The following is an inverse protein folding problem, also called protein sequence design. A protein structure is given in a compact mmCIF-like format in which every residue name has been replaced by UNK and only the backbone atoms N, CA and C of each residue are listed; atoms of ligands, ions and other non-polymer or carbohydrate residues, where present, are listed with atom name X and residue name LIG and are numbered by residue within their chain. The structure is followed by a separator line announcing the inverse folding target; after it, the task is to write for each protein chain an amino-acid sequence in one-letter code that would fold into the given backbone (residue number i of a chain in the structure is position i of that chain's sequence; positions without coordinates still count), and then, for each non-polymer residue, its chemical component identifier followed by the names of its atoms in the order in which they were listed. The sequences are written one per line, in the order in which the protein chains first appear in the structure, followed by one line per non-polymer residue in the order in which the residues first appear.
data_IF_500974648091
#
_entry.id   IF_500974648091
#
_cell.length_a   1.000
_cell.length_b   1.000
_cell.length_c   1.000
_cell.angle_alpha   90.00
_cell.angle_beta   90.00
_cell.angle_gamma   90.00
#
_symmetry.space_group_name_H-M   'P 1'
#
loop_
_entity.id
_entity.type
_entity.pdbx_description
1 polymer ?
#
# COMPACT_ATOMS: atom_id res chain seq x y z
N UNK A 1 -36.79 -2.09 10.00
CA UNK A 1 -36.37 -1.04 10.25
C UNK A 1 -34.86 -0.90 10.31
N UNK A 2 -34.07 -1.70 10.23
CA UNK A 2 -32.58 -1.83 10.16
C UNK A 2 -32.13 -1.71 9.19
N UNK A 3 -32.62 -2.60 8.21
CA UNK A 3 -32.07 -2.17 6.91
C UNK A 3 -31.94 -1.15 6.22
N UNK A 4 -33.26 -0.21 6.39
CA UNK A 4 -33.41 0.62 5.86
C UNK A 4 -32.27 2.23 6.34
N UNK A 5 -32.25 1.82 7.79
CA UNK A 5 -31.27 2.44 8.22
C UNK A 5 -29.67 2.47 8.12
N UNK A 6 -29.26 1.31 7.78
CA UNK A 6 -28.57 0.83 6.73
C UNK A 6 -27.98 1.64 5.64
N UNK A 7 -28.65 1.72 4.75
CA UNK A 7 -28.35 2.30 3.70
C UNK A 7 -28.48 3.36 3.59
N UNK A 8 -29.39 4.44 4.80
CA UNK A 8 -29.44 6.03 4.90
C UNK A 8 -28.17 6.13 5.38
N UNK A 9 -27.24 5.38 6.80
CA UNK A 9 -25.72 5.50 6.67
C UNK A 9 -24.52 5.41 5.49
N UNK A 10 -25.48 4.63 5.14
CA UNK A 10 -24.45 4.51 3.68
C UNK A 10 -24.34 5.31 2.57
N UNK A 11 -25.59 5.73 2.38
CA UNK A 11 -25.64 7.17 1.71
C UNK A 11 -24.87 8.47 2.42
N UNK A 12 -24.69 8.62 3.73
CA UNK A 12 -24.77 9.57 4.51
C UNK A 12 -22.85 9.45 4.49
N UNK A 13 -22.34 8.19 4.41
CA UNK A 13 -20.69 7.80 4.15
C UNK A 13 -20.20 8.42 2.77
N UNK A 14 -21.23 7.72 1.61
CA UNK A 14 -21.04 8.11 0.39
C UNK A 14 -21.29 9.77 0.23
N UNK A 15 -21.97 10.27 0.46
CA UNK A 15 -22.02 12.09 0.70
C UNK A 15 -20.50 12.93 1.31
N UNK A 16 -19.76 11.64 2.23
CA UNK A 16 -18.83 12.09 2.75
C UNK A 16 -16.92 11.65 2.16
N UNK A 17 -17.41 11.04 0.71
CA UNK A 17 -16.64 10.09 -0.12
C UNK A 17 -16.01 11.44 -0.67
N UNK A 18 -16.58 12.59 -1.11
CA UNK A 18 -16.34 13.72 -1.44
C UNK A 18 -15.94 14.77 -0.60
N UNK A 19 -14.67 14.92 0.13
CA UNK A 19 -14.60 16.09 0.42
C UNK A 19 -13.52 16.88 0.23
N UNK A 20 -13.14 17.94 0.82
CA UNK A 20 -12.01 19.10 0.23
C UNK A 20 -10.61 18.43 0.01
N UNK A 21 -10.53 17.35 0.19
CA UNK A 21 -9.05 16.74 0.88
C UNK A 21 -9.05 16.17 -0.63
N UNK A 22 -9.73 15.07 -0.87
CA UNK A 22 -9.97 14.44 -1.89
C UNK A 22 -10.30 15.24 -3.14
N UNK A 23 -10.96 16.27 -3.35
CA UNK A 23 -11.18 17.34 -4.27
C UNK A 23 -9.34 17.51 -5.00
N UNK A 24 -8.45 17.89 -3.99
CA UNK A 24 -7.30 18.42 -4.30
C UNK A 24 -6.43 17.02 -4.81
N UNK A 25 -6.99 15.44 -3.81
CA UNK A 25 -6.33 14.56 -4.55
C UNK A 25 -6.93 13.96 -6.22
N UNK A 26 -7.89 14.30 -6.73
CA UNK A 26 -9.06 14.34 -8.05
C UNK A 26 -7.66 15.31 -9.04
N UNK A 27 -7.86 16.53 -8.27
CA UNK A 27 -7.13 17.14 -9.33
C UNK A 27 -5.92 17.12 -9.75
N UNK A 28 -5.23 16.65 -8.79
CA UNK A 28 -3.67 16.06 -8.99
C UNK A 28 -3.98 14.95 -10.22
N UNK A 29 -4.74 13.94 -9.90
CA UNK A 29 -5.09 12.75 -10.74
C UNK A 29 -5.20 13.07 -12.11
N UNK A 30 -5.53 14.39 -12.22
CA UNK A 30 -6.19 14.22 -13.71
C UNK A 30 -5.11 15.03 -14.51
N UNK A 31 -3.90 15.84 -13.53
CA UNK A 31 -3.01 16.00 -14.77
C UNK A 31 -2.02 15.60 -14.08
N UNK A 32 -2.11 14.19 -13.65
CA UNK A 32 -0.69 13.28 -13.93
C UNK A 32 -0.76 12.34 -14.72
N UNK A 33 0.50 12.33 -15.61
CA UNK A 33 0.34 11.73 -16.85
C UNK A 33 0.69 10.01 -16.65
N UNK A 34 -0.07 9.33 -16.08
CA UNK A 34 0.21 7.67 -15.44
C UNK A 34 0.93 7.03 -16.84
N UNK A 35 0.33 7.86 -18.02
CA UNK A 35 1.23 6.66 -19.58
C UNK A 35 2.29 6.90 -19.09
N UNK A 36 3.14 7.43 -18.93
CA UNK A 36 4.78 7.85 -18.82
C UNK A 36 5.28 6.57 -17.71
N UNK A 37 4.70 5.84 -17.25
CA UNK A 37 5.27 4.67 -16.05
C UNK A 37 4.96 3.34 -17.08
N UNK A 38 5.97 2.92 -17.80
CA UNK A 38 6.15 1.93 -18.35
C UNK A 38 6.84 0.76 -17.38
N UNK A 39 6.49 -0.99 -17.76
CA UNK A 39 6.92 -1.74 -17.73
C UNK A 39 7.75 -2.01 -17.84
N UNK A 40 8.40 -3.67 -17.26
CA UNK A 40 9.99 -3.71 -18.01
C UNK A 40 9.60 -3.96 -18.86
N UNK A 41 10.73 -4.09 -20.71
CA UNK A 41 10.79 -4.44 -21.72
C UNK A 41 10.48 -5.78 -22.07
N UNK A 42 11.35 -6.75 -20.83
CA UNK A 42 11.50 -7.70 -21.14
C UNK A 42 10.60 -8.51 -19.42
N UNK A 43 9.62 -9.43 -19.38
CA UNK A 43 9.22 -10.09 -18.45
C UNK A 43 10.27 -10.75 -17.61
N UNK A 44 10.51 -10.81 -16.34
CA UNK A 44 11.02 -11.60 -15.91
C UNK A 44 10.10 -13.07 -15.81
N UNK A 45 10.62 -13.82 -16.34
CA UNK A 45 10.27 -15.40 -16.11
C UNK A 45 9.78 -16.14 -14.65
N UNK A 46 11.26 -15.64 -13.69
CA UNK A 46 11.32 -15.79 -12.28
C UNK A 46 10.12 -15.46 -11.25
N UNK A 47 10.17 -14.22 -11.76
CA UNK A 47 9.29 -12.93 -11.00
C UNK A 47 7.50 -13.51 -11.23
N UNK A 48 7.63 -13.61 -12.47
CA UNK A 48 6.25 -14.32 -13.14
C UNK A 48 5.78 -15.56 -12.55
N UNK A 49 6.52 -16.22 -12.24
CA UNK A 49 6.47 -17.81 -11.88
C UNK A 49 6.17 -17.75 -10.48
N UNK A 50 6.45 -16.92 -9.50
CA UNK A 50 6.99 -16.86 -8.23
C UNK A 50 4.81 -16.23 -8.02
N UNK A 51 4.57 -15.32 -9.15
CA UNK A 51 3.30 -14.33 -8.86
C UNK A 51 2.22 -15.02 -9.63
N UNK A 52 2.08 -16.14 -10.40
CA UNK A 52 1.67 -16.69 -10.92
C UNK A 52 0.62 -17.50 -10.39
N UNK A 53 -1.06 -17.46 -10.45
CA UNK A 53 -2.02 -18.39 -9.91
C UNK A 53 -1.95 -17.48 -8.22
N UNK A 54 -3.23 -17.49 -8.06
CA UNK A 54 -3.56 -17.22 -7.07
C UNK A 54 -2.78 -17.79 -5.48
N UNK A 55 -2.89 -16.88 -3.97
CA UNK A 55 -2.50 -17.32 -3.89
C UNK A 55 -3.72 -18.05 -2.30
N UNK A 56 -3.58 -19.12 -2.12
CA UNK A 56 -4.66 -20.03 -1.36
C UNK A 56 -4.55 -19.68 0.17
N UNK A 57 -3.65 -19.50 0.62
CA UNK A 57 -3.84 -19.32 2.10
C UNK A 57 -2.65 -18.19 2.86
N UNK A 58 -2.80 -17.51 3.82
CA UNK A 58 -1.60 -16.78 4.45
C UNK A 58 -0.43 -17.35 4.25
N UNK A 59 -0.26 -18.50 4.39
CA UNK A 59 0.66 -19.40 4.61
C UNK A 59 1.75 -19.52 3.48
N UNK A 60 1.09 -19.35 2.27
CA UNK A 60 1.31 -19.61 0.69
C UNK A 60 2.06 -18.44 0.63
N UNK A 61 0.38 -17.59 0.69
CA UNK A 61 1.15 -15.89 0.51
C UNK A 61 1.67 -15.63 1.22
N UNK A 62 2.51 -15.58 2.53
CA UNK A 62 3.70 -15.35 3.02
C UNK A 62 5.02 -15.61 2.41
N UNK A 63 4.80 -17.57 2.48
CA UNK A 63 5.78 -17.77 1.60
C UNK A 63 6.09 -17.49 0.03
N UNK A 64 5.52 -17.16 -0.65
CA UNK A 64 5.44 -16.86 -1.45
C UNK A 64 5.83 -15.14 -2.34
N UNK A 65 5.08 -14.18 -1.04
CA UNK A 65 5.59 -13.02 -0.84
C UNK A 65 7.31 -12.78 -0.42
N UNK A 66 7.75 -13.91 0.17
CA UNK A 66 8.84 -13.77 0.56
C UNK A 66 10.19 -14.36 -0.49
N UNK A 67 9.86 -15.01 -0.95
CA UNK A 67 10.31 -16.07 -2.50
C UNK A 67 10.48 -14.40 -3.32
N UNK A 68 8.99 -13.34 -3.96
CA UNK A 68 9.16 -12.80 -4.79
C UNK A 68 10.41 -11.61 -3.91
N UNK A 69 10.01 -11.43 -2.80
CA UNK A 69 10.74 -10.20 -2.15
C UNK A 69 12.67 -11.06 -2.60
N UNK A 70 12.95 -11.81 -2.10
CA UNK A 70 14.19 -12.52 -2.32
C UNK A 70 14.80 -12.05 -4.01
N UNK A 71 13.88 -12.35 -4.98
CA UNK A 71 13.81 -12.68 -6.37
C UNK A 71 14.08 -10.85 -6.46
N UNK A 72 13.56 -10.19 -6.09
CA UNK A 72 13.53 -8.83 -6.39
C UNK A 72 15.22 -7.78 -5.75
N UNK A 73 15.33 -8.22 -4.65
CA UNK A 73 16.45 -7.85 -3.84
C UNK A 73 17.84 -8.63 -4.55
N UNK A 74 17.71 -9.50 -5.24
CA UNK A 74 19.16 -10.38 -6.43
C UNK A 74 19.71 -9.49 -7.29
N UNK A 75 18.13 -8.92 -7.64
CA UNK A 75 18.24 -8.11 -8.91
C UNK A 75 18.47 -6.59 -8.34
N UNK A 76 18.63 -5.94 -7.27
CA UNK A 76 18.57 -4.89 -6.58
C UNK A 76 17.13 -4.19 -7.25
N UNK A 77 16.46 -5.06 -7.22
CA UNK A 77 14.60 -4.20 -7.71
C UNK A 77 14.18 -3.56 -6.76
N UNK A 78 13.94 -1.98 -6.95
CA UNK A 78 13.31 -1.15 -5.88
C UNK A 78 11.49 -1.55 -5.75
N UNK A 79 11.46 -2.35 -6.43
CA UNK A 79 10.25 -2.79 -5.88
C UNK A 79 10.12 -3.97 -4.87
N UNK A 80 11.69 -4.14 -4.40
CA UNK A 80 11.41 -4.97 -3.00
C UNK A 80 11.18 -4.05 -1.89
N UNK A 81 11.17 -2.43 -2.35
CA UNK A 81 11.19 -1.79 -1.09
C UNK A 81 9.94 -2.28 -0.37
N UNK A 82 8.80 -1.83 -1.05
CA UNK A 82 7.43 -1.97 -0.98
C UNK A 82 7.20 -3.63 -0.02
N UNK A 83 7.52 -4.74 -1.05
CA UNK A 83 7.11 -5.75 -0.82
C UNK A 83 8.01 -6.45 0.19
N UNK A 84 9.33 -5.82 1.22
CA UNK A 84 9.69 -6.22 2.52
C UNK A 84 9.08 -5.91 3.47
N UNK A 85 8.24 -4.49 3.38
CA UNK A 85 7.22 -3.80 4.47
C UNK A 85 5.71 -4.85 4.37
N UNK A 86 5.66 -5.25 3.18
CA UNK A 86 4.04 -5.74 3.07
C UNK A 86 4.75 -6.97 3.60
N UNK A 87 5.52 -7.96 3.25
CA UNK A 87 5.81 -9.05 3.60
C UNK A 87 5.96 -9.57 5.07
N UNK A 88 6.75 -8.39 6.05
CA UNK A 88 6.65 -8.76 7.59
C UNK A 88 5.83 -8.33 7.96
N UNK A 89 4.52 -7.46 7.68
CA UNK A 89 3.21 -7.45 7.60
C UNK A 89 2.28 -8.71 7.72
N UNK A 90 2.50 -9.21 6.69
CA UNK A 90 1.59 -10.70 6.20
C UNK A 90 1.80 -11.15 7.11
N UNK A 91 3.15 -11.76 7.33
CA UNK A 91 3.52 -12.76 8.79
C UNK A 91 3.39 -12.55 9.75
N UNK A 92 3.44 -11.18 10.46
CA UNK A 92 2.63 -10.40 11.16
C UNK A 92 1.09 -10.99 11.86
N UNK A 93 0.77 -10.64 11.09
CA UNK A 93 -0.79 -10.78 10.92
C UNK A 93 -1.06 -12.37 10.66
N UNK A 94 -0.17 -13.23 9.87
CA UNK A 94 -0.25 -14.76 10.17
C UNK A 94 0.11 -14.98 11.48
N UNK A 95 1.00 -14.50 11.94
CA UNK A 95 1.16 -15.06 13.70
C UNK A 95 0.24 -14.62 14.39
N UNK A 96 -0.24 -13.24 14.49
CA UNK A 96 -1.40 -13.17 15.34
C UNK A 96 -2.50 -13.71 14.97
N UNK A 97 -2.95 -14.11 13.92
CA UNK A 97 -3.84 -15.29 13.34
C UNK A 97 -3.96 -16.46 14.26
N UNK A 98 -2.52 -17.04 14.02
CA UNK A 98 -2.59 -18.42 15.03
C UNK A 98 -2.40 -18.22 16.47
N UNK A 99 -1.81 -17.15 16.79
CA UNK A 99 -2.39 -17.29 18.51
C UNK A 99 -3.62 -16.76 19.06
N UNK A 100 -4.80 -17.00 17.84
CA UNK A 100 -6.16 -16.50 18.69
C UNK A 100 -6.12 -14.97 18.75
N UNK A 101 -5.46 -13.77 17.79
CA UNK A 101 -5.61 -12.47 18.62
C UNK A 101 -6.26 -11.76 17.64
N UNK A 102 -7.42 -12.32 17.32
CA UNK A 102 -8.38 -11.81 16.49
C UNK A 102 -9.59 -12.82 16.51
N UNK A 103 -11.12 -11.92 16.87
CA UNK A 103 -12.06 -12.12 16.60
C UNK A 103 -12.75 -13.28 16.17
N UNK A 104 -12.76 -12.92 14.79
CA UNK A 104 -13.21 -13.96 13.83
C UNK A 104 -11.50 -14.26 12.64
N UNK A 105 -10.86 -15.49 13.21
CA UNK A 105 -9.60 -15.90 12.70
C UNK A 105 -9.57 -16.68 11.25
N UNK A 106 -11.01 -16.90 10.57
CA UNK A 106 -11.80 -17.17 9.63
C UNK A 106 -11.31 -16.43 8.43
N UNK A 107 -12.50 -15.23 9.44
CA UNK A 107 -12.30 -14.30 8.12
C UNK A 107 -10.78 -12.81 7.99
N UNK A 108 -10.37 -13.34 9.36
CA UNK A 108 -9.14 -12.71 8.71
C UNK A 108 -7.76 -13.64 7.63
N UNK A 109 -7.76 -14.97 7.64
CA UNK A 109 -7.45 -15.29 6.73
C UNK A 109 -8.34 -15.40 5.47
N UNK A 110 -9.06 -15.07 5.41
CA UNK A 110 -9.65 -14.78 4.06
C UNK A 110 -9.61 -13.12 3.67
N UNK A 111 -9.01 -12.35 4.70
CA UNK A 111 -9.07 -10.82 4.41
C UNK A 111 -7.40 -10.38 4.05
N UNK A 112 -6.77 -11.53 4.70
CA UNK A 112 -5.11 -11.03 4.55
C UNK A 112 -4.96 -11.63 2.95
N UNK A 113 -5.05 -13.40 2.48
CA UNK A 113 -4.84 -13.77 1.67
C UNK A 113 -5.92 -13.27 0.16
N UNK A 114 -6.92 -12.65 0.41
CA UNK A 114 -7.50 -11.83 -0.56
C UNK A 114 -6.51 -10.39 -0.95
N UNK A 115 -6.30 -9.92 0.32
CA UNK A 115 -5.37 -8.70 0.34
C UNK A 115 -3.59 -8.77 -0.65
N UNK A 116 -3.28 -9.98 -0.17
CA UNK A 116 -1.77 -10.36 -0.76
C UNK A 116 -2.37 -10.49 -2.50
N UNK A 117 -3.72 -11.13 -3.08
CA UNK A 117 -4.30 -11.67 -4.03
C UNK A 117 -4.16 -10.11 -4.99
N UNK A 118 -4.81 -8.93 -4.20
CA UNK A 118 -4.76 -7.71 -4.94
C UNK A 118 -3.43 -7.06 -5.12
N UNK A 119 -2.67 -7.38 -4.61
CA UNK A 119 -1.05 -6.83 -4.66
C UNK A 119 -0.40 -8.08 -5.98
N UNK A 120 -0.73 -9.15 -5.71
CA UNK A 120 0.16 -10.06 -6.97
C UNK A 120 -0.73 -9.81 -8.45
N UNK A 121 -1.93 -9.70 -7.93
CA UNK A 121 -2.37 -9.60 -9.24
C UNK A 121 -2.22 -8.14 -10.34
N UNK A 122 -1.95 -6.99 -9.40
CA UNK A 122 -1.02 -5.60 -10.22
C UNK A 122 0.29 -6.05 -10.45
N UNK A 123 1.03 -6.30 -9.48
CA UNK A 123 2.57 -6.55 -9.94
C UNK A 123 2.68 -8.01 -11.32
N UNK A 124 1.96 -9.06 -11.41
CA UNK A 124 1.86 -9.93 -12.49
C UNK A 124 1.21 -9.04 -13.70
N UNK A 125 0.62 -8.29 -13.71
CA UNK A 125 -0.42 -7.28 -14.59
C UNK A 125 0.70 -6.62 -14.95
N UNK A 126 1.38 -6.16 -13.98
CA UNK A 126 2.57 -4.66 -14.54
C UNK A 126 3.93 -5.54 -14.94
N UNK A 127 4.32 -6.78 -14.50
CA UNK A 127 5.74 -7.39 -15.04
C UNK A 127 5.49 -8.00 -16.69
N UNK A 128 3.78 -8.31 -17.11
CA UNK A 128 3.82 -9.10 -18.00
C UNK A 128 3.66 -7.94 -19.00
N UNK A 129 3.33 -6.53 -18.88
CA UNK A 129 3.35 -5.59 -19.76
C UNK A 129 1.74 -5.52 -19.70
N UNK A 130 1.18 -6.28 -19.16
CA UNK A 130 -0.39 -6.00 -19.79
C UNK A 130 -0.89 -4.72 -18.81
N UNK A 131 -0.92 -3.82 -19.39
CA UNK A 131 -1.06 -2.45 -18.21
C UNK A 131 -2.33 -1.68 -18.31
N UNK A 132 -3.51 -2.31 -18.93
CA UNK A 132 -4.83 -2.25 -19.23
C UNK A 132 -5.82 -2.80 -17.62
N UNK A 133 -4.85 -4.36 -17.38
CA UNK A 133 -4.87 -4.66 -15.68
C UNK A 133 -4.60 -3.97 -14.72
N UNK A 134 -3.74 -2.91 -15.24
CA UNK A 134 -2.52 -2.61 -13.76
C UNK A 134 -3.68 -1.24 -13.45
N UNK A 135 -3.35 -0.88 -12.09
CA UNK A 135 -4.86 0.02 -11.76
C UNK A 135 -3.60 0.95 -11.63
N UNK A 136 -3.92 2.44 -11.89
CA UNK A 136 -3.20 3.81 -12.12
C UNK A 136 -2.47 3.94 -10.79
N UNK A 137 -2.85 3.57 -9.92
CA UNK A 137 -1.93 3.76 -8.36
C UNK A 137 -0.70 3.01 -8.19
N UNK A 138 -0.65 1.55 -8.81
CA UNK A 138 0.20 0.16 -8.59
C UNK A 138 1.21 0.91 -9.88
N UNK A 139 0.28 1.33 -11.20
CA UNK A 139 1.22 1.46 -12.54
C UNK A 139 1.88 2.74 -11.57
N UNK A 140 1.77 3.78 -11.18
CA UNK A 140 2.96 4.82 -10.77
C UNK A 140 4.20 4.46 -9.82
N UNK A 141 3.75 3.51 -8.70
CA UNK A 141 4.69 2.85 -7.80
C UNK A 141 5.28 1.68 -8.35
N UNK A 142 5.19 0.60 -8.91
CA UNK A 142 5.99 -0.31 -9.92
C UNK A 142 7.07 0.63 -10.83
N UNK A 143 6.01 1.81 -11.80
CA UNK A 143 6.84 2.31 -12.82
C UNK A 143 7.91 3.22 -12.26
N UNK A 144 7.47 3.72 -11.32
CA UNK A 144 8.63 4.67 -10.03
C UNK A 144 9.79 4.11 -10.15
N UNK A 145 9.30 2.54 -9.04
CA UNK A 145 10.42 1.79 -8.75
C UNK A 145 11.62 1.20 -10.12
N UNK A 146 10.72 1.09 -10.89
CA UNK A 146 12.11 0.52 -11.98
C UNK A 146 12.29 1.55 -12.93
N UNK A 147 12.17 2.95 -12.61
CA UNK A 147 12.22 4.08 -13.12
C UNK A 147 13.73 4.44 -12.62
N UNK A 148 13.85 4.68 -11.30
CA UNK A 148 15.12 4.89 -10.67
C UNK A 148 15.38 6.68 -10.44
N UNK A 149 14.09 7.29 -10.91
CA UNK A 149 14.05 8.72 -10.69
C UNK A 149 13.59 9.29 -8.86
N UNK A 150 12.77 8.39 -8.51
CA UNK A 150 12.39 8.50 -7.07
C UNK A 150 13.22 7.92 -6.12
N UNK A 151 13.44 8.69 -4.64
CA UNK A 151 13.98 8.44 -3.63
C UNK A 151 13.14 6.81 -3.08
N UNK A 152 14.35 6.20 -2.32
CA UNK A 152 13.85 4.54 -1.70
C UNK A 152 12.47 4.76 -0.65
N UNK A 153 12.49 5.88 0.15
CA UNK A 153 11.36 6.84 1.18
C UNK A 153 10.13 6.63 -0.17
N UNK A 154 10.48 6.71 -1.62
CA UNK A 154 9.45 7.37 -1.69
C UNK A 154 8.53 6.14 -3.01
N UNK A 155 9.20 5.20 -3.17
CA UNK A 155 8.65 3.73 -3.55
C UNK A 155 7.92 3.16 -2.11
N UNK A 156 8.43 3.29 -0.88
CA UNK A 156 7.93 2.54 0.20
C UNK A 156 6.13 3.60 -0.33
N UNK A 157 6.07 4.51 0.12
CA UNK A 157 5.05 5.49 0.22
C UNK A 157 3.99 5.13 -1.32
N UNK A 158 4.61 4.78 -1.99
CA UNK A 158 3.56 4.61 -3.40
C UNK A 158 3.13 3.14 -3.24
N UNK A 159 3.73 2.41 -2.77
CA UNK A 159 3.04 0.83 -2.64
C UNK A 159 2.50 1.08 -1.35
N UNK A 160 2.36 1.64 -0.25
CA UNK A 160 1.60 1.38 0.79
C UNK A 160 0.50 2.70 0.10
N UNK A 161 0.30 3.59 -0.75
CA UNK A 161 -0.96 4.30 -1.02
C UNK A 161 -1.61 3.74 -2.10
N UNK A 162 -1.03 2.75 -2.96
CA UNK A 162 -1.77 1.83 -3.55
C UNK A 162 -2.48 0.80 -2.76
N UNK A 163 -1.64 0.24 -1.98
CA UNK A 163 -2.15 -0.75 -1.22
C UNK A 163 -3.40 -0.60 -0.18
N UNK A 164 -2.90 0.27 0.37
CA UNK A 164 -3.88 0.58 1.38
C UNK A 164 -4.86 1.64 1.10
N UNK A 165 -5.06 2.60 0.13
CA UNK A 165 -5.78 3.50 -0.17
C UNK A 165 -6.76 3.12 -1.64
N UNK A 166 -6.03 2.23 -1.96
CA UNK A 166 -6.83 1.62 -3.51
C UNK A 166 -7.35 -0.12 -3.18
N UNK A 167 -6.37 -1.04 -2.99
CA UNK A 167 -6.76 -2.43 -2.76
C UNK A 167 -7.59 -2.57 -1.43
N UNK A 168 -7.55 -2.26 -0.44
CA UNK A 168 -7.81 -2.26 0.62
C UNK A 168 -9.26 -2.41 0.99
N UNK A 169 -10.09 -1.40 0.69
CA UNK A 169 -11.89 -1.37 0.31
C UNK A 169 -12.12 -2.29 -0.91
N UNK A 170 -11.64 -2.27 -1.61
CA UNK A 170 -12.08 -3.64 -2.57
C UNK A 170 -11.56 -5.26 -1.89
N UNK A 171 -10.77 -5.02 -1.33
CA UNK A 171 -10.63 -6.65 -0.40
C UNK A 171 -11.63 -6.73 0.19
N UNK A 172 -11.71 -5.41 1.23
CA UNK A 172 -12.97 -5.95 2.23
C UNK A 172 -14.42 -6.03 1.57
N UNK A 173 -14.60 -5.49 0.81
CA UNK A 173 -15.97 -5.89 -0.28
C UNK A 173 -15.50 -7.15 -0.62
N UNK A 174 -14.62 -7.85 -1.23
CA UNK A 174 -15.03 -9.06 -2.18
C UNK A 174 -14.82 -10.18 -0.37
N UNK A 175 -13.82 -9.90 0.42
CA UNK A 175 -14.19 -10.78 1.39
C UNK A 175 -15.49 -10.88 2.24
N UNK A 176 -16.45 -9.69 2.38
CA UNK A 176 -17.57 -9.46 2.64
C UNK A 176 -17.42 -9.23 4.32
N UNK A 177 -17.97 -8.34 4.67
CA UNK A 177 -18.58 -7.35 6.05
C UNK A 177 -19.59 -7.54 6.56
N UNK A 178 -21.15 -8.25 6.21
CA UNK A 178 -22.32 -7.86 6.11
C UNK A 178 -22.10 -9.24 7.91
N UNK A 179 -22.24 -10.33 7.60
CA UNK A 179 -22.00 -10.96 8.56
C UNK A 179 -21.11 -10.27 9.52
N UNK A 180 -21.52 -10.24 11.13
CA UNK A 180 -20.93 -10.09 12.05
C UNK A 180 -20.01 -8.40 11.91
N UNK A 181 -20.63 -7.59 10.98
CA UNK A 181 -19.49 -6.34 10.50
C UNK A 181 -19.06 -5.70 11.68
N UNK A 182 -19.42 -5.71 13.31
CA UNK A 182 -18.97 -5.08 14.27
C UNK A 182 -17.57 -5.87 14.62
N UNK A 183 -18.07 -7.16 14.91
CA UNK A 183 -16.52 -7.85 14.79
C UNK A 183 -15.47 -7.63 14.19
N UNK A 184 -16.09 -7.76 12.63
CA UNK A 184 -14.77 -7.89 11.48
C UNK A 184 -14.55 -6.05 11.69
N UNK A 185 -15.13 -5.06 11.88
CA UNK A 185 -14.44 -3.70 12.01
C UNK A 185 -13.68 -3.97 13.11
N UNK A 186 -13.75 -4.56 14.71
CA UNK A 186 -12.70 -4.28 15.53
C UNK A 186 -11.65 -5.10 15.09
N UNK A 187 -11.53 -6.29 14.42
CA UNK A 187 -10.31 -7.59 13.87
C UNK A 187 -9.54 -5.93 12.51
N UNK A 188 -10.83 -5.56 12.22
CA UNK A 188 -10.11 -4.60 11.10
C UNK A 188 -9.19 -3.41 11.69
N UNK A 189 -9.77 -3.06 12.84
CA UNK A 189 -9.02 -2.21 13.71
C UNK A 189 -7.67 -2.11 14.48
N UNK A 190 -7.76 -3.99 14.63
CA UNK A 190 -6.70 -4.65 15.73
C UNK A 190 -5.62 -4.54 15.06
N UNK A 191 -5.24 -5.08 13.60
CA UNK A 191 -4.60 -4.82 12.10
C UNK A 191 -3.79 -3.24 12.68
N UNK A 192 -4.35 -2.49 12.81
CA UNK A 192 -3.85 -0.80 13.31
C UNK A 192 -2.43 -1.34 14.45
N UNK A 193 -2.72 -1.74 15.50
CA UNK A 193 -1.97 -2.49 16.32
C UNK A 193 -0.42 -2.94 16.27
N UNK A 194 -0.78 -3.49 14.71
CA UNK A 194 0.44 -4.27 14.54
C UNK A 194 1.35 -3.53 13.62
N UNK A 195 0.82 -2.51 12.52
CA UNK A 195 1.40 -1.45 11.69
C UNK A 195 1.42 -0.69 12.37
N UNK A 196 1.58 -0.06 13.42
CA UNK A 196 1.48 1.00 14.51
C UNK A 196 3.49 0.42 14.94
N UNK A 197 3.24 -0.83 15.04
CA UNK A 197 5.05 -1.49 15.43
C UNK A 197 5.69 -1.33 14.28
N UNK A 198 5.34 -1.61 13.00
CA UNK A 198 6.10 -1.59 11.57
C UNK A 198 6.33 -0.16 11.03
N UNK A 199 5.41 0.47 11.40
CA UNK A 199 6.04 1.68 10.60
C UNK A 199 6.75 2.69 11.58
N UNK A 200 6.64 2.33 12.96
CA UNK A 200 7.67 3.05 14.02
C UNK A 200 9.21 2.76 13.54
N UNK A 201 9.06 1.02 13.43
CA UNK A 201 10.62 0.32 12.87
C UNK A 201 10.74 1.06 11.30
N UNK A 202 9.99 1.01 10.48
CA UNK A 202 10.56 1.40 9.15
C UNK A 202 10.74 2.92 9.10
N UNK A 203 9.98 3.90 9.85
CA UNK A 203 10.73 5.27 10.21
C UNK A 203 12.23 5.79 10.49
N UNK A 204 12.15 4.44 11.66
CA UNK A 204 13.78 4.52 12.58
C UNK A 204 14.79 3.81 11.33
N UNK A 205 14.27 2.87 10.56
CA UNK A 205 15.31 2.45 9.84
C UNK A 205 15.69 3.41 8.68
N UNK A 206 14.90 3.84 8.02
CA UNK A 206 14.79 5.00 7.35
C UNK A 206 15.78 5.86 7.42
N UNK A 207 15.53 6.72 8.72
CA UNK A 207 15.97 7.74 9.13
C UNK A 207 17.66 7.37 9.57
N UNK A 208 17.98 6.30 9.97
CA UNK A 208 19.28 6.25 10.46
C UNK A 208 19.86 6.10 8.84
N UNK A 209 19.31 5.09 7.57
CA UNK A 209 20.09 5.27 6.44
C UNK A 209 20.26 6.27 5.81
N UNK A 210 19.57 7.74 6.00
CA UNK A 210 19.82 8.81 5.57
C UNK A 210 20.46 9.30 6.22
N UNK A 211 20.38 9.52 7.64
CA UNK A 211 21.42 10.48 8.45
C UNK A 211 22.44 10.07 8.19
N UNK A 212 23.17 8.82 7.74
CA UNK A 212 24.66 8.42 7.80
C UNK A 212 25.10 9.63 6.92
N UNK A 213 24.49 9.91 5.60
CA UNK A 213 24.74 10.69 4.46
C UNK A 213 24.39 12.20 4.37
N UNK A 214 23.01 12.67 5.18
CA UNK A 214 22.94 14.52 4.60
C UNK A 214 22.73 14.62 5.85
N UNK A 215 22.96 15.76 6.69
CA UNK A 215 23.01 16.25 8.00
C UNK A 215 21.97 17.34 8.35
N UNK A 216 20.67 17.27 6.97
CA UNK A 216 19.67 17.71 7.54
C UNK A 216 18.20 17.79 7.52
N UNK A 217 18.29 15.97 7.95
CA UNK A 217 17.07 14.61 7.15
C UNK A 217 15.61 15.25 7.60
N UNK A 218 15.65 15.25 9.22
CA UNK A 218 14.63 15.36 9.59
C UNK A 218 13.57 16.48 9.38
N UNK A 219 14.38 18.01 8.87
CA UNK A 219 14.13 18.89 8.22
C UNK A 219 13.42 18.31 6.91
N UNK A 220 13.86 17.88 5.78
CA UNK A 220 13.34 17.25 4.44
C UNK A 220 11.94 15.83 4.44
N UNK A 221 12.34 15.22 6.04
CA UNK A 221 11.31 14.18 5.86
C UNK A 221 10.07 14.26 6.47
N UNK A 222 10.26 15.13 7.24
CA UNK A 222 9.10 15.67 8.30
C UNK A 222 7.68 15.66 7.83
N UNK A 223 7.71 16.19 6.14
CA UNK A 223 5.86 16.12 5.36
C UNK A 223 5.64 14.95 4.67
N UNK A 224 6.52 13.91 4.65
CA UNK A 224 6.31 12.99 4.30
C UNK A 224 6.09 12.03 5.62
N UNK A 225 6.87 12.31 6.88
CA UNK A 225 6.50 11.54 7.69
C UNK A 225 5.10 11.39 8.65
N UNK A 226 4.61 13.00 8.39
CA UNK A 226 2.87 13.12 8.30
C UNK A 226 2.52 12.70 7.84
N UNK A 227 2.48 11.92 6.98
CA UNK A 227 1.38 10.71 5.98
C UNK A 227 1.85 9.53 6.64
N UNK A 228 3.03 8.92 6.59
CA UNK A 228 3.14 7.99 7.20
C UNK A 228 3.08 7.73 8.29
N UNK A 229 2.65 8.92 9.32
CA UNK A 229 2.55 8.96 10.76
C UNK A 229 1.15 7.83 10.70
N UNK A 230 1.03 7.30 11.84
CA UNK A 230 0.02 6.12 12.39
C UNK A 230 -1.45 6.51 12.08
N UNK A 231 -1.12 8.31 12.49
CA UNK A 231 -2.94 8.65 12.46
C UNK A 231 -3.18 8.90 11.04
N UNK A 232 -2.31 9.10 9.79
CA UNK A 232 -2.46 9.16 8.28
C UNK A 232 -2.64 7.48 7.84
N UNK A 233 -2.21 6.64 8.01
CA UNK A 233 -2.16 5.13 7.76
C UNK A 233 -3.46 4.81 8.68
N UNK A 234 -3.69 4.88 9.98
CA UNK A 234 -5.27 4.60 10.42
C UNK A 234 -6.63 5.20 9.79
N UNK A 235 -6.48 6.52 9.49
CA UNK A 235 -7.41 7.34 8.56
C UNK A 235 -7.64 6.68 7.37
N UNK A 236 -6.41 6.30 6.67
CA UNK A 236 -6.82 5.31 5.03
C UNK A 236 -7.41 4.50 5.54
N UNK A 237 -7.54 3.89 6.16
CA UNK A 237 -7.74 2.47 6.78
C UNK A 237 -9.23 2.71 7.18
N UNK A 238 -9.70 3.30 7.85
CA UNK A 238 -11.06 3.54 8.05
C UNK A 238 -12.12 4.13 6.84
N UNK A 239 -11.19 4.65 6.09
CA UNK A 239 -11.55 5.21 4.69
C UNK A 239 -12.12 4.12 4.13
N UNK A 240 -10.94 2.96 3.66
CA UNK A 240 -11.03 1.44 3.23
C UNK A 240 -12.01 0.82 3.96
N UNK A 241 -12.55 0.99 4.94
CA UNK A 241 -13.92 0.68 5.33
C UNK A 241 -15.24 1.50 5.28
N UNK A 242 -15.25 2.48 4.98
CA UNK A 242 -16.38 3.18 4.60
C UNK A 242 -16.81 3.02 3.18
N UNK A 243 -15.56 2.66 1.88
CA UNK A 243 -16.09 2.83 1.04
C UNK A 243 -16.47 0.97 0.81
N UNK A 244 -15.29 0.38 1.40
CA UNK A 244 -16.43 -1.15 1.46
C UNK A 244 -18.01 -0.94 1.89
N UNK A 245 -18.18 -0.26 2.87
CA UNK A 245 -19.36 -0.55 3.38
C UNK A 245 -20.68 0.20 2.19
N UNK A 246 -20.11 1.60 1.62
CA UNK A 246 -20.85 1.78 0.26
C UNK A 246 -20.89 1.05 -0.60
N UNK A 247 -20.06 0.37 -1.21
CA UNK A 247 -19.82 -0.74 -2.62
C UNK A 247 -20.74 -2.05 -1.80
N UNK A 248 -20.80 -2.42 -0.56
CA UNK A 248 -21.59 -3.21 -0.31
C UNK A 248 -23.43 -2.98 0.72
N UNK A 249 -23.25 -1.87 1.03
CA UNK A 249 -24.74 -1.65 1.31
C UNK A 249 -25.49 -0.69 0.13
N UNK A 250 -25.15 0.12 -0.81
CA UNK A 250 -25.38 0.70 -1.81
C UNK A 250 -25.66 -0.34 -2.99
N UNK A 251 -26.75 -1.00 -3.65
CA UNK A 251 -27.09 -1.44 -4.61
C UNK A 251 -27.46 -0.56 -5.35
N UNK A 252 -26.68 0.39 -5.50
CA UNK A 252 -27.41 1.09 -6.94
C UNK A 252 -25.47 1.69 -7.86
N UNK A 253 -25.86 0.74 -9.21
CA UNK A 253 -24.53 0.52 -9.97
C UNK A 253 -23.74 1.63 -9.96
N UNK A 254 -24.53 3.27 -10.31
CA UNK A 254 -23.97 4.06 -10.81
C UNK A 254 -23.11 5.07 -8.90
N UNK A 255 -23.67 4.50 -7.83
CA UNK A 255 -23.01 4.82 -6.90
C UNK A 255 -21.35 3.91 -6.32
N UNK A 256 -21.92 2.61 -6.73
CA UNK A 256 -20.41 1.53 -6.78
C UNK A 256 -19.86 2.21 -7.79
N UNK A 257 -19.89 2.45 -9.40
CA UNK A 257 -19.37 3.08 -10.14
C UNK A 257 -18.33 4.67 -10.05
N UNK A 258 -19.13 5.67 -8.92
CA UNK A 258 -18.60 6.52 -8.58
C UNK A 258 -17.38 6.13 -7.33
N UNK A 259 -17.90 5.35 -6.17
CA UNK A 259 -17.10 4.77 -5.17
C UNK A 259 -15.85 4.46 -5.81
N UNK A 260 -15.75 3.14 -6.68
CA UNK A 260 -14.31 3.08 -7.74
C UNK A 260 -13.63 3.80 -8.14
N UNK A 261 -14.48 4.84 -9.35
CA UNK A 261 -13.62 6.45 -9.46
C UNK A 261 -13.23 7.07 -8.06
N UNK A 262 -13.56 7.42 -7.52
CA UNK A 262 -13.04 8.13 -6.66
C UNK A 262 -12.13 7.86 -5.70
N UNK A 263 -12.15 6.21 -5.76
CA UNK A 263 -10.99 5.42 -4.68
C UNK A 263 -9.80 5.20 -5.50
N UNK A 264 -10.20 4.79 -6.67
CA UNK A 264 -8.95 5.21 -7.96
C UNK A 264 -8.51 6.58 -8.32
N UNK A 265 -9.32 7.50 -8.34
CA UNK A 265 -8.60 9.05 -8.56
C UNK A 265 -8.00 9.70 -6.99
N UNK A 266 -8.31 9.43 -5.74
CA UNK A 266 -7.80 9.75 -4.94
C UNK A 266 -6.55 9.08 -4.62
N UNK A 267 -6.44 7.47 -4.47
CA UNK A 267 -5.19 6.74 -5.10
C UNK A 267 -3.64 7.44 -5.87
N UNK A 268 -4.25 7.63 -6.92
CA UNK A 268 -4.10 8.37 -8.33
C UNK A 268 -3.37 9.66 -7.38
N UNK A 269 -3.93 10.25 -6.93
CA UNK A 269 -3.23 11.57 -6.96
C UNK A 269 -2.76 11.87 -5.31
N UNK A 270 -2.76 10.94 -4.50
CA UNK A 270 -2.10 10.31 -3.43
C UNK A 270 -0.50 10.10 -4.42
N UNK A 271 -0.61 9.70 -5.11
CA UNK A 271 0.76 9.31 -5.54
C UNK A 271 1.15 10.18 -6.32
N UNK A 272 0.83 10.78 -7.09
CA UNK A 272 1.63 11.95 -7.90
C UNK A 272 1.75 13.25 -7.01
N UNK A 273 1.22 13.10 -5.23
CA UNK A 273 1.73 13.95 -4.27
C UNK A 273 2.51 13.50 -3.82
N UNK A 274 3.16 12.17 -3.98
CA UNK A 274 4.37 11.66 -3.31
C UNK A 274 5.61 12.17 -4.27
N UNK A 275 5.08 12.21 -5.11
CA UNK A 275 6.19 11.89 -6.35
C UNK A 275 6.69 13.70 -6.52
N UNK A 276 5.31 15.14 -5.86
CA UNK A 276 5.41 15.97 -6.51
C UNK A 276 6.55 17.04 -5.00
N UNK A 277 6.88 18.34 -5.57
CA UNK A 277 7.99 19.17 -5.10
C UNK A 277 7.71 19.31 -3.53
N UNK A 278 7.61 18.17 -3.14
CA UNK A 278 6.97 18.43 -1.49
C UNK A 278 7.96 18.74 -0.43
N UNK A 279 9.69 18.51 -1.15
CA UNK A 279 10.89 18.77 -0.99
C UNK A 279 11.79 20.12 -1.58
N UNK A 280 12.19 20.28 -0.47
CA UNK A 280 13.16 21.88 -0.69
C UNK A 280 14.24 20.89 -2.54
N UNK A 281 14.03 22.07 -3.12
CA UNK A 281 14.58 20.81 -5.03
C UNK A 281 16.26 20.25 -4.64
N UNK A 282 16.84 21.35 -4.00
CA UNK A 282 18.15 21.51 -3.70
C UNK A 282 18.71 20.11 -2.54
N UNK A 283 18.04 20.30 -1.53
CA UNK A 283 17.77 18.71 -0.82
C UNK A 283 17.44 17.79 -1.17
N UNK A 284 16.37 17.56 -2.26
CA UNK A 284 16.14 16.40 -2.94
C UNK A 284 17.12 15.94 -3.27
N UNK A 285 17.81 16.87 -4.47
CA UNK A 285 19.56 16.57 -5.15
C UNK A 285 20.33 16.02 -4.59
N UNK A 286 20.39 16.36 -3.16
CA UNK A 286 21.31 15.70 -2.23
C UNK A 286 21.08 14.38 -1.69
N UNK A 287 19.52 14.20 -1.28
CA UNK A 287 19.45 12.45 -1.45
C UNK A 287 19.45 12.03 -2.24
N UNK A 288 19.50 12.57 -3.79
CA UNK A 288 19.48 11.45 -4.44
C UNK A 288 20.40 11.12 -5.41
N UNK A 289 21.82 12.09 -4.91
CA UNK A 289 22.66 12.00 -5.23
C UNK A 289 23.59 10.76 -4.05
N UNK A 290 23.18 11.21 -2.87
CA UNK A 290 23.44 10.32 -1.75
C UNK A 290 23.51 8.65 -2.28
N UNK A 291 21.83 8.67 -2.69
CA UNK A 291 21.24 7.34 -3.05
C UNK A 291 21.95 6.75 -4.61
N UNK A 292 22.48 7.20 -5.21
CA UNK A 292 23.26 7.06 -6.62
C UNK A 292 24.91 7.12 -6.28
N UNK A 293 25.44 7.27 -5.46
CA UNK A 293 27.10 7.20 -4.90
C UNK A 293 27.31 6.18 -3.98
N UNK A 294 26.57 6.18 -2.87
CA UNK A 294 26.46 5.51 -1.71
C UNK A 294 25.58 4.19 -1.27
N UNK A 295 24.74 3.87 -1.88
CA UNK A 295 23.39 3.63 -1.22
C UNK A 295 23.45 2.34 -1.69
N UNK A 296 23.40 1.18 -1.05
CA UNK A 296 23.42 -0.53 -1.28
C UNK A 296 21.95 -0.78 -0.74
N UNK A 297 21.03 -0.91 -1.72
CA UNK A 297 19.48 -1.48 -1.55
C UNK A 297 19.70 -2.61 -0.82
N UNK A 298 20.30 -3.54 -0.85
CA UNK A 298 20.24 -4.86 0.26
C UNK A 298 20.75 -4.17 1.39
N UNK A 299 21.82 -3.77 1.75
CA UNK A 299 21.48 -3.01 3.26
C UNK A 299 20.70 -2.46 4.01
N UNK A 300 19.56 -1.67 3.65
CA UNK A 300 18.69 -0.88 3.41
C UNK A 300 17.74 -1.83 3.95
N UNK A 301 17.78 -3.02 2.74
CA UNK A 301 16.63 -3.67 3.08
C UNK A 301 16.91 -4.49 4.42
N UNK A 302 18.29 -4.96 4.43
CA UNK A 302 18.27 -5.76 5.90
C UNK A 302 18.52 -4.82 6.81
N UNK A 303 18.96 -3.22 7.17
CA UNK A 303 18.76 -2.53 8.37
C UNK A 303 16.70 -2.46 8.55
N UNK A 304 16.50 -2.48 7.66
CA UNK A 304 14.84 -2.19 7.34
C UNK A 304 14.34 -3.55 7.99
N UNK A 305 14.13 -5.19 7.49
CA UNK A 305 14.34 -6.12 8.01
C UNK A 305 14.64 -6.35 9.39
N UNK A 306 16.03 -6.20 9.70
CA UNK A 306 16.59 -6.05 11.57
C UNK A 306 15.61 -5.51 12.06
N UNK A 307 15.54 -3.99 11.84
CA UNK A 307 14.31 -3.49 12.93
C UNK A 307 13.26 -3.55 12.75
N UNK A 308 12.09 -3.85 11.84
CA UNK A 308 11.14 -4.56 11.29
C UNK A 308 11.13 -5.79 13.08
N UNK A 309 12.08 -6.79 12.65
CA UNK A 309 12.30 -8.33 13.37
C UNK A 309 12.16 -7.02 14.73
N UNK A 310 13.15 -6.42 15.13
CA UNK A 310 13.41 -6.32 16.39
C UNK A 310 11.64 -5.78 17.43
N UNK A 311 11.07 -5.10 16.49
CA UNK A 311 9.98 -4.79 16.88
C UNK A 311 8.40 -5.49 17.31
N UNK A 312 8.72 -6.85 16.75
CA UNK A 312 7.77 -8.34 16.91
C UNK A 312 7.28 -8.44 18.10
#
# INVERSE_FOLDING_TARGET
MTALLRTLSAYGDAARLVDTRRIRGMARALRHDVAQYDPPDTPDAELVGVAQGAFESVADAAERLRTLEDRLREREDRRAVFLTIYTRMTERISARIAAGGFRDPEWMRAYTTRFANYYRRAFLAFERGELGAVPDPWRIAFGTATGSDALVLQDAFLGINAHINYDLALTLRDVGIDADRAAKRADHRAVNEVLARLIDAQQRALAEVYAAGVADVDAALGRLDERLSLLGLREGREQAWRVAVVLTDVGFPPVASLARWVLRATATGGAAFVLGPSLDPDLLAELRRFEQVGFDLDDVLERLVRRLDESA
#
